data_IF_000695671037
#
_entry.id   IF_000695671037
#
_cell.length_a   1.000
_cell.length_b   1.000
_cell.length_c   1.000
_cell.angle_alpha   90.00
_cell.angle_beta   90.00
_cell.angle_gamma   90.00
#
_symmetry.space_group_name_H-M   'P 1'
#
loop_
_entity.id
_entity.type
_entity.pdbx_description
1 polymer ?
#
# COMPACT_ATOMS: atom_id res chain seq x y z
N UNK A 1 -11.48 0.29 11.53
CA UNK A 1 -10.94 1.38 11.41
C UNK A 1 -9.66 1.45 10.57
N UNK A 2 -9.38 1.63 9.73
CA UNK A 2 -8.84 1.67 8.57
C UNK A 2 -7.26 2.08 8.85
N UNK A 3 -6.34 0.84 8.74
CA UNK A 3 -4.98 1.31 9.54
C UNK A 3 -4.37 1.86 7.82
N UNK A 4 -4.40 3.15 8.08
CA UNK A 4 -3.59 3.68 6.90
C UNK A 4 -2.11 4.37 7.11
N UNK A 5 -1.24 4.89 6.81
CA UNK A 5 -0.22 5.86 6.33
C UNK A 5 0.51 6.31 5.48
N UNK A 6 0.19 7.36 5.76
CA UNK A 6 1.29 8.09 4.83
C UNK A 6 2.68 8.22 5.20
N UNK A 7 3.59 7.97 4.16
CA UNK A 7 5.32 8.29 4.41
C UNK A 7 5.74 8.93 2.77
N UNK A 8 6.72 9.36 2.68
CA UNK A 8 7.24 9.99 1.40
C UNK A 8 8.65 9.31 1.23
N UNK A 9 8.88 8.84 -0.03
CA UNK A 9 10.09 8.13 -0.73
C UNK A 9 11.49 9.60 -0.32
N UNK A 10 12.59 8.41 -0.82
CA UNK A 10 13.90 9.10 -1.17
C UNK A 10 13.76 10.50 -2.06
N UNK A 11 13.11 9.53 -3.23
CA UNK A 11 13.21 10.64 -4.61
C UNK A 11 11.66 12.16 -4.27
N UNK A 12 11.09 11.86 -3.05
CA UNK A 12 10.15 12.62 -2.57
C UNK A 12 9.11 12.29 -3.36
N UNK A 13 8.40 11.50 -3.42
CA UNK A 13 6.87 10.90 -3.84
C UNK A 13 6.28 10.95 -2.23
N UNK A 14 5.16 11.12 -2.49
CA UNK A 14 4.20 10.94 -1.18
C UNK A 14 3.56 9.54 -1.57
N UNK A 15 3.48 8.56 -0.39
CA UNK A 15 2.43 6.96 -0.95
C UNK A 15 1.75 7.21 0.69
N UNK A 16 0.24 7.22 0.11
CA UNK A 16 -0.63 6.43 0.75
C UNK A 16 -0.22 4.94 1.01
N UNK A 17 -0.55 3.92 2.23
CA UNK A 17 0.25 2.66 2.58
C UNK A 17 -1.42 2.23 3.39
N UNK A 18 -1.64 1.07 3.14
CA UNK A 18 -3.03 0.39 3.41
C UNK A 18 -2.87 -1.02 3.30
N UNK A 19 -3.38 -1.93 4.24
CA UNK A 19 -3.24 -3.43 4.25
C UNK A 19 -4.79 -3.49 3.51
N UNK A 20 -4.71 -4.53 2.31
CA UNK A 20 -6.07 -4.79 1.88
C UNK A 20 -7.03 -6.16 2.74
N UNK A 21 -6.63 -6.33 3.85
CA UNK A 21 -7.18 -7.38 4.50
C UNK A 21 -8.38 -6.36 5.17
N UNK A 22 -7.70 -5.03 5.56
CA UNK A 22 -9.06 -4.09 6.69
C UNK A 22 -9.30 -3.54 5.99
N UNK A 23 -9.52 -4.25 4.18
CA UNK A 23 -10.59 -3.07 3.40
C UNK A 23 -12.06 -2.54 4.00
N UNK A 24 -11.84 -1.42 3.54
CA UNK A 24 -13.87 -1.13 3.94
C UNK A 24 -14.07 -1.00 2.53
N UNK A 25 -15.51 -1.12 2.09
CA UNK A 25 -15.88 -1.33 1.14
C UNK A 25 -16.13 -0.23 0.35
N UNK A 26 -15.85 1.01 0.41
CA UNK A 26 -15.54 2.31 0.21
C UNK A 26 -14.28 2.26 -0.70
N UNK A 27 -13.41 1.34 -0.42
CA UNK A 27 -12.27 1.33 -1.24
C UNK A 27 -12.09 0.59 -2.02
N UNK A 28 -12.27 -0.87 -2.37
CA UNK A 28 -12.83 -1.64 -3.12
C UNK A 28 -13.71 -1.41 -4.29
N UNK A 29 -14.00 -0.03 -4.23
CA UNK A 29 -15.21 0.94 -5.29
C UNK A 29 -14.00 1.76 -6.27
N UNK A 30 -12.65 2.20 -5.55
CA UNK A 30 -11.77 2.70 -6.01
C UNK A 30 -10.55 2.18 -6.65
N UNK A 31 -10.33 1.06 -5.89
CA UNK A 31 -9.54 -0.34 -6.55
C UNK A 31 -9.49 -0.72 -7.84
N UNK A 32 -9.13 -0.17 -9.06
CA UNK A 32 -9.12 -0.35 -10.45
C UNK A 32 -8.33 -1.65 -10.93
N UNK A 33 -7.92 -2.30 -9.50
CA UNK A 33 -7.28 -3.50 -9.57
C UNK A 33 -8.32 -5.08 -9.01
N UNK A 34 -7.81 -5.63 -9.70
CA UNK A 34 -8.48 -7.13 -8.51
C UNK A 34 -7.54 -7.57 -7.04
N UNK A 35 -8.57 -7.01 -6.32
CA UNK A 35 -7.99 -7.58 -5.17
C UNK A 35 -8.02 -9.02 -4.90
N UNK A 36 -6.44 -9.24 -4.45
CA UNK A 36 -6.19 -10.48 -4.54
C UNK A 36 -6.59 -11.43 -2.97
N UNK A 37 -7.89 -11.70 -2.93
CA UNK A 37 -9.02 -12.29 -1.57
C UNK A 37 -8.15 -13.22 -0.88
N UNK A 38 -7.08 -13.96 -1.54
CA UNK A 38 -6.37 -14.84 -1.19
C UNK A 38 -4.66 -15.30 -0.72
N UNK A 39 -4.20 -14.12 -1.17
CA UNK A 39 -2.77 -13.49 -0.25
C UNK A 39 -2.71 -11.92 -0.27
N UNK A 40 -3.87 -11.53 0.35
CA UNK A 40 -3.78 -9.92 0.91
C UNK A 40 -2.94 -9.66 1.07
N UNK A 41 -2.33 -8.69 0.23
CA UNK A 41 -1.21 -7.51 0.59
C UNK A 41 -1.21 -6.10 0.71
N UNK A 42 0.10 -5.55 0.76
CA UNK A 42 0.18 -4.40 1.36
C UNK A 42 0.33 -3.23 0.49
N UNK A 43 -0.89 -2.58 -0.27
CA UNK A 43 -1.01 -1.64 -1.37
C UNK A 43 -0.36 -0.27 -0.64
N UNK A 44 0.62 0.17 -2.09
CA UNK A 44 0.93 1.77 -1.92
C UNK A 44 0.64 2.35 -2.95
N UNK A 45 -0.22 3.56 -2.19
CA UNK A 45 -0.87 4.80 -3.52
C UNK A 45 -0.52 5.49 -3.75
N UNK A 46 0.47 6.53 -4.76
CA UNK A 46 1.06 7.49 -4.63
C UNK A 46 -0.01 8.95 -5.23
N UNK A 47 -0.24 10.12 -4.91
CA UNK A 47 -0.82 11.20 -5.29
C UNK A 47 -0.81 11.30 -6.58
N UNK A 48 -0.14 10.56 -7.45
CA UNK A 48 -0.05 10.17 -9.08
C UNK A 48 -1.00 9.48 -9.49
N UNK A 49 -1.86 8.42 -8.91
CA UNK A 49 -2.66 7.27 -8.95
C UNK A 49 -1.70 6.14 -9.00
N UNK A 50 -0.27 5.97 -9.53
CA UNK A 50 0.72 4.82 -9.33
C UNK A 50 0.26 4.07 -8.17
N UNK A 51 0.11 2.36 -8.10
CA UNK A 51 -0.31 1.89 -7.05
C UNK A 51 0.79 0.69 -6.91
N UNK A 52 1.22 0.15 -6.07
CA UNK A 52 1.75 -0.91 -5.70
C UNK A 52 1.53 -1.92 -5.24
N UNK A 53 1.64 -3.34 -4.90
CA UNK A 53 1.64 -4.51 -3.72
C UNK A 53 2.87 -5.23 -3.59
N UNK A 54 2.98 -5.53 -2.17
CA UNK A 54 3.52 -6.32 -1.87
C UNK A 54 3.09 -7.21 -0.78
N UNK A 55 3.81 -8.64 -0.51
CA UNK A 55 3.25 -9.16 0.61
C UNK A 55 2.97 -8.07 1.72
N UNK A 56 1.48 -8.47 2.60
CA UNK A 56 1.87 -7.64 3.77
C UNK A 56 2.75 -8.47 4.94
N UNK A 57 2.96 -7.16 5.47
CA UNK A 57 4.02 -8.00 6.76
C UNK A 57 3.19 -7.63 8.08
N UNK A 58 3.24 -8.79 9.05
CA UNK A 58 2.43 -8.60 10.13
C UNK A 58 2.50 -7.31 11.01
N UNK A 59 3.18 -7.23 10.99
CA UNK A 59 3.20 -5.35 12.36
C UNK A 59 3.85 -4.47 10.76
N UNK A 60 3.45 -4.34 9.84
CA UNK A 60 3.45 -3.00 8.95
C UNK A 60 3.44 -1.28 9.43
N UNK A 61 2.44 -1.65 10.04
CA UNK A 61 1.62 -0.58 10.31
C UNK A 61 3.38 0.67 11.71
N UNK A 62 3.86 -0.68 12.75
CA UNK A 62 5.06 -0.47 12.88
C UNK A 62 6.29 0.13 12.19
N UNK A 63 6.47 -0.48 11.09
CA UNK A 63 7.70 -0.08 10.40
C UNK A 63 8.02 1.06 10.08
N UNK A 64 9.18 2.05 10.18
CA UNK A 64 9.54 3.06 9.84
C UNK A 64 9.26 3.40 8.79
N UNK A 65 9.22 4.82 8.34
CA UNK A 65 9.55 5.16 6.56
C UNK A 65 10.16 4.63 5.75
N UNK A 66 11.34 4.91 6.17
CA UNK A 66 12.22 3.90 5.40
C UNK A 66 12.38 2.79 5.24
N UNK A 67 11.71 2.04 5.88
CA UNK A 67 11.54 0.58 5.32
C UNK A 67 10.36 0.54 4.50
N UNK A 68 8.91 1.46 5.00
CA UNK A 68 8.09 1.27 3.77
C UNK A 68 8.64 1.76 2.70
N UNK A 69 9.84 2.55 2.41
CA UNK A 69 9.76 3.41 0.88
C UNK A 69 10.55 1.82 0.42
N UNK A 70 11.65 1.26 1.34
CA UNK A 70 12.17 0.05 0.35
C UNK A 70 11.15 -0.74 0.08
N UNK A 71 10.03 -1.09 0.95
CA UNK A 71 8.99 -2.20 0.52
C UNK A 71 8.36 -1.53 -0.94
N UNK A 72 8.10 0.00 -1.23
CA UNK A 72 7.86 0.21 -1.89
C UNK A 72 8.27 0.52 -3.31
N UNK A 73 9.72 0.19 -3.02
CA UNK A 73 10.58 0.50 -4.16
C UNK A 73 10.33 -0.77 -5.05
N UNK A 74 10.73 -1.75 -3.64
CA UNK A 74 10.33 -2.92 -4.47
C UNK A 74 9.08 -4.10 -4.92
N UNK A 75 8.03 -3.10 -4.54
CA UNK A 75 6.85 -3.61 -4.69
C UNK A 75 6.29 -3.56 -6.30
N UNK A 76 5.84 -4.86 -7.00
CA UNK A 76 4.93 -4.89 -7.94
C UNK A 76 3.80 -4.12 -8.07
N UNK A 77 4.51 -3.12 -9.24
CA UNK A 77 3.26 -1.83 -9.79
C UNK A 77 2.06 -2.65 -10.57
N UNK A 78 1.10 -2.14 -9.83
CA UNK A 78 -0.43 -2.70 -10.30
C UNK A 78 -0.32 -1.89 -11.57
N UNK A 79 -0.81 -2.50 -12.73
CA UNK A 79 -1.02 -2.27 -14.09
C UNK A 79 -2.55 -1.98 -14.47
#
# INVERSE_FOLDING_TARGET
>A
MVDERCFRDAAGNEWEVFDERTDSPRRALECDYPIQRADPGLVFVSRAGRKRLWPCPEDWQRLPDEVLADLCARAAELR
#
